data_IF_233854671740
#
_entry.id   IF_233854671740
#
_cell.length_a   1.000
_cell.length_b   1.000
_cell.length_c   1.000
_cell.angle_alpha   90.00
_cell.angle_beta   90.00
_cell.angle_gamma   90.00
#
_symmetry.space_group_name_H-M   'P 1'
#
loop_
_entity.id
_entity.type
_entity.pdbx_description
1 polymer ?
#
# COMPACT_ATOMS: atom_id res chain seq x y z
N UNK A 1 21.62 -8.99 -15.86
CA UNK A 1 22.37 -8.95 -14.08
C UNK A 1 20.89 -8.48 -13.22
N UNK A 2 19.92 -9.05 -12.39
CA UNK A 2 19.25 -8.24 -11.81
C UNK A 2 19.77 -7.84 -10.51
N UNK A 3 19.74 -6.62 -9.90
CA UNK A 3 20.23 -6.21 -8.53
C UNK A 3 19.33 -6.41 -7.67
N UNK A 4 19.66 -6.90 -6.52
CA UNK A 4 19.35 -7.47 -5.16
C UNK A 4 18.39 -6.23 -4.69
N UNK A 5 18.04 -5.04 -5.08
CA UNK A 5 17.74 -3.70 -4.95
C UNK A 5 16.65 -3.85 -5.66
N UNK A 6 15.98 -4.53 -6.64
CA UNK A 6 14.92 -4.74 -7.09
C UNK A 6 13.98 -5.86 -7.10
N UNK A 7 14.80 -6.78 -6.22
CA UNK A 7 13.54 -7.66 -5.60
C UNK A 7 12.93 -7.09 -4.65
N UNK A 8 11.43 -7.81 -4.77
CA UNK A 8 10.43 -7.58 -3.79
C UNK A 8 10.57 -8.66 -2.95
N UNK A 9 10.11 -8.39 -1.67
CA UNK A 9 9.51 -9.16 -0.52
C UNK A 9 8.36 -8.98 -0.09
N UNK A 10 7.55 -10.24 0.49
CA UNK A 10 6.65 -9.82 1.30
C UNK A 10 6.76 -8.78 2.36
N UNK A 11 5.50 -8.21 2.70
CA UNK A 11 5.37 -6.69 3.11
C UNK A 11 6.08 -5.62 2.90
N UNK A 12 6.94 -5.84 1.84
CA UNK A 12 7.59 -4.17 1.42
C UNK A 12 6.54 -3.34 1.34
N UNK A 13 6.62 -2.22 1.28
CA UNK A 13 6.23 -1.36 0.98
C UNK A 13 6.76 -0.21 -0.37
N UNK A 14 5.51 -0.27 -1.24
CA UNK A 14 5.82 0.20 -2.58
C UNK A 14 4.49 1.52 -2.20
N UNK A 15 5.25 2.87 -3.34
CA UNK A 15 4.76 3.92 -3.75
C UNK A 15 4.62 4.37 -5.08
N UNK A 16 3.55 4.31 -5.69
CA UNK A 16 3.55 4.75 -7.03
C UNK A 16 3.83 6.60 -7.24
N UNK A 17 4.84 6.15 -8.33
CA UNK A 17 5.92 7.14 -8.80
C UNK A 17 5.14 8.00 -9.88
N UNK A 18 4.07 7.29 -10.92
CA UNK A 18 3.94 7.82 -12.05
C UNK A 18 2.34 7.75 -12.20
N UNK A 19 1.73 8.40 -13.19
CA UNK A 19 0.18 8.09 -13.10
C UNK A 19 -1.10 8.49 -11.81
N UNK A 20 -1.54 7.56 -11.08
CA UNK A 20 -1.98 7.29 -9.75
C UNK A 20 -0.99 7.76 -8.68
N UNK A 21 -0.52 8.89 -8.59
CA UNK A 21 1.15 9.54 -7.37
C UNK A 21 0.98 9.02 -6.54
N UNK A 22 1.68 8.42 -5.23
CA UNK A 22 1.48 8.72 -3.99
C UNK A 22 0.30 7.53 -3.47
N UNK A 23 0.20 6.67 -4.21
CA UNK A 23 -0.72 5.47 -3.75
C UNK A 23 0.24 4.24 -3.29
N UNK A 24 -0.57 4.30 -2.06
CA UNK A 24 0.50 3.09 -1.16
C UNK A 24 0.06 1.31 -1.12
N UNK A 25 0.67 0.62 -1.17
CA UNK A 25 0.45 -0.98 -0.99
C UNK A 25 1.69 -1.53 -0.72
N UNK A 26 1.10 -2.85 0.21
CA UNK A 26 1.81 -3.74 0.33
C UNK A 26 2.25 -4.85 -0.23
N UNK A 27 3.42 -5.53 -0.37
CA UNK A 27 3.89 -6.70 -1.42
C UNK A 27 3.31 -7.89 -0.97
N UNK A 28 2.50 -8.72 -1.19
CA UNK A 28 1.40 -10.28 -0.81
C UNK A 28 2.18 -11.08 -1.17
N UNK A 29 3.69 -11.92 -1.41
CA UNK A 29 4.66 -12.96 -1.51
C UNK A 29 5.72 -12.51 -1.79
N UNK A 30 6.82 -13.36 -2.86
CA UNK A 30 7.73 -12.78 -3.14
C UNK A 30 8.05 -13.00 -4.01
N UNK A 31 10.06 -12.51 -4.56
CA UNK A 31 10.18 -12.71 -5.97
C UNK A 31 9.81 -12.07 -7.35
N UNK A 32 8.84 -10.78 -6.42
CA UNK A 32 8.18 -9.80 -7.79
C UNK A 32 9.38 -9.36 -8.21
N UNK A 33 9.59 -7.99 -9.28
CA UNK A 33 10.94 -7.25 -9.38
C UNK A 33 9.79 -5.77 -9.62
N UNK A 34 10.66 -4.86 -8.69
CA UNK A 34 10.21 -3.13 -9.08
C UNK A 34 10.28 -2.95 -10.08
N UNK A 35 9.09 -1.98 -10.40
CA UNK A 35 8.90 -1.78 -12.05
C UNK A 35 9.83 -0.29 -11.44
N UNK A 36 10.05 0.36 -12.16
CA UNK A 36 10.90 1.57 -12.61
C UNK A 36 9.63 2.88 -11.97
N UNK A 37 8.54 2.40 -12.54
CA UNK A 37 7.01 3.58 -12.25
C UNK A 37 6.98 3.12 -10.38
N UNK A 38 7.52 2.78 -9.51
CA UNK A 38 7.30 2.69 -8.19
C UNK A 38 8.67 2.32 -7.74
N UNK A 39 8.36 3.12 -6.32
CA UNK A 39 9.60 3.04 -4.94
C UNK A 39 9.38 1.79 -3.89
N UNK A 40 10.37 1.36 -3.66
CA UNK A 40 10.41 0.83 -2.48
C UNK A 40 10.31 1.61 -1.19
N UNK A 41 10.10 1.58 -0.61
CA UNK A 41 10.10 2.35 0.86
C UNK A 41 10.88 1.25 1.87
N UNK A 42 12.05 1.57 2.29
CA UNK A 42 13.06 0.98 2.93
C UNK A 42 13.25 1.76 4.55
N UNK A 43 12.41 0.90 5.34
CA UNK A 43 12.41 1.62 6.95
C UNK A 43 12.83 0.24 7.66
N UNK A 44 14.20 0.67 8.02
CA UNK A 44 14.62 -0.18 9.49
C UNK A 44 14.48 -1.04 10.34
N UNK A 45 12.61 -0.21 11.22
CA UNK A 45 12.17 -0.67 12.33
C UNK A 45 10.73 -1.27 11.87
N UNK A 46 10.25 -2.86 11.68
CA UNK A 46 9.16 -3.17 11.59
C UNK A 46 8.01 -2.33 11.99
N UNK A 47 8.18 -1.69 13.77
CA UNK A 47 7.24 -1.43 14.15
C UNK A 47 6.83 0.33 13.25
N UNK A 48 7.70 1.02 13.43
CA UNK A 48 7.73 1.86 12.51
C UNK A 48 7.20 1.70 11.14
N UNK A 49 7.51 0.66 10.31
CA UNK A 49 7.34 -0.01 8.98
C UNK A 49 5.80 0.09 9.05
N UNK A 50 5.25 -0.53 10.06
CA UNK A 50 3.79 -0.49 9.73
C UNK A 50 2.92 0.63 10.27
N UNK A 51 3.43 1.79 11.16
CA UNK A 51 3.29 2.81 11.21
C UNK A 51 3.09 3.69 10.10
N UNK A 52 4.04 3.87 9.60
CA UNK A 52 4.43 4.30 8.08
C UNK A 52 3.33 3.86 7.12
N UNK A 53 3.21 2.46 7.00
CA UNK A 53 2.50 2.26 5.96
C UNK A 53 1.13 2.69 6.43
N UNK A 54 0.40 2.92 7.57
CA UNK A 54 -0.68 3.39 7.77
C UNK A 54 -1.01 5.17 7.77
N UNK A 55 0.02 5.39 7.97
CA UNK A 55 0.01 6.94 8.12
C UNK A 55 -0.24 7.28 6.88
N UNK A 56 0.98 6.79 5.56
CA UNK A 56 1.11 7.08 4.56
C UNK A 56 -0.10 6.92 3.61
N UNK A 57 -0.86 5.18 4.37
CA UNK A 57 -2.45 4.87 3.38
C UNK A 57 -3.56 6.16 3.64
N UNK A 58 -3.37 7.31 4.19
CA UNK A 58 -4.12 7.93 4.57
C UNK A 58 -4.44 8.72 3.10
N UNK A 59 -5.66 9.20 2.64
CA UNK A 59 -5.76 9.65 1.55
C UNK A 59 -5.00 11.43 1.32
N UNK A 60 -4.75 12.23 2.60
CA UNK A 60 -4.18 12.75 2.07
C UNK A 60 -2.60 13.28 2.07
N UNK A 61 -2.02 11.96 1.96
CA UNK A 61 -0.74 11.66 1.35
C UNK A 61 -1.12 11.53 0.20
N UNK A 62 -1.76 10.60 -0.57
CA UNK A 62 -2.02 10.76 -2.03
C UNK A 62 -2.48 12.20 -2.57
N UNK A 63 -3.10 13.10 -1.91
CA UNK A 63 -3.38 14.63 -2.16
C UNK A 63 -2.47 14.82 -2.19
N UNK A 64 -1.46 15.17 -1.13
CA UNK A 64 -0.72 15.96 -1.31
C UNK A 64 0.80 15.25 -2.50
N UNK A 65 0.78 14.33 -3.19
CA UNK A 65 1.77 13.90 -3.65
C UNK A 65 0.85 14.13 -5.29
N UNK A 66 0.16 14.42 -5.24
CA UNK A 66 -0.92 14.38 -6.57
C UNK A 66 -0.42 16.05 -7.16
N UNK A 67 -0.74 17.03 -5.34
CA UNK A 67 -0.20 18.33 -5.89
C UNK A 67 1.14 18.76 -6.19
N UNK A 68 1.88 17.49 -5.42
CA UNK A 68 3.59 17.67 -5.90
C UNK A 68 3.75 17.22 -7.36
N UNK A 69 2.80 16.59 -8.11
CA UNK A 69 3.21 15.80 -8.85
C UNK A 69 2.94 16.71 -10.19
N UNK A 70 4.31 16.48 -11.04
CA UNK A 70 4.39 17.55 -12.62
C UNK A 70 3.86 16.55 -12.97
N UNK A 71 3.12 17.62 -14.31
CA UNK A 71 2.26 16.80 -15.56
C UNK A 71 1.17 17.39 -16.27
N UNK A 72 0.50 17.50 -17.65
CA UNK A 72 -0.71 17.84 -17.36
C UNK A 72 -1.66 16.29 -17.68
N UNK A 73 -1.30 15.80 -18.59
CA UNK A 73 -1.57 14.23 -18.55
C UNK A 73 -1.56 13.13 -18.04
N UNK A 74 0.15 13.17 -17.16
CA UNK A 74 0.06 12.27 -16.52
C UNK A 74 1.01 12.52 -15.64
N UNK A 75 0.56 12.58 -13.66
CA UNK A 75 1.54 13.08 -13.18
C UNK A 75 2.60 12.08 -12.73
N UNK A 76 3.91 12.65 -12.33
CA UNK A 76 4.76 12.26 -12.07
C UNK A 76 5.71 12.59 -10.48
N UNK A 77 5.87 12.08 -9.39
CA UNK A 77 6.73 12.48 -8.46
C UNK A 77 8.25 11.86 -8.52
N UNK A 78 9.28 12.36 -7.58
CA UNK A 78 10.41 11.88 -7.64
C UNK A 78 10.46 11.73 -5.99
N UNK A 79 11.56 10.62 -5.90
CA UNK A 79 12.15 10.03 -4.82
C UNK A 79 12.44 11.04 -3.24
N UNK A 80 12.88 12.56 -4.11
CA UNK A 80 12.76 13.67 -3.61
C UNK A 80 11.91 14.10 -2.56
N UNK A 81 10.49 14.01 -3.62
CA UNK A 81 9.21 14.33 -3.26
C UNK A 81 8.24 13.75 -1.76
N UNK A 82 8.84 12.29 -2.02
CA UNK A 82 8.67 11.34 -1.07
C UNK A 82 9.38 11.30 -0.15
N UNK A 83 11.05 12.00 0.01
CA UNK A 83 11.91 11.55 0.85
C UNK A 83 11.75 13.07 2.08
N UNK A 84 11.33 14.44 1.13
CA UNK A 84 10.65 15.26 1.54
C UNK A 84 9.40 15.82 2.72
N UNK A 85 8.67 14.69 2.48
CA UNK A 85 7.36 14.63 2.82
C UNK A 85 7.35 14.18 4.71
N UNK A 86 6.53 14.93 5.79
CA UNK A 86 6.80 15.12 7.00
C UNK A 86 6.30 13.97 7.74
N UNK A 87 6.38 13.36 8.12
CA UNK A 87 5.64 12.29 9.12
C UNK A 87 5.81 12.88 10.13
N UNK A 88 5.16 12.44 11.27
CA UNK A 88 5.26 12.83 12.83
C UNK A 88 5.22 11.32 13.03
N UNK A 89 6.29 10.69 14.03
CA UNK A 89 6.34 9.83 14.47
C UNK A 89 5.99 10.25 16.19
N UNK A 90 5.20 9.70 16.67
CA UNK A 90 5.27 9.14 18.24
C UNK A 90 6.58 8.83 18.77
N UNK A 91 7.02 9.04 20.03
CA UNK A 91 8.20 8.30 20.78
C UNK A 91 8.45 7.37 21.44
N UNK A 92 6.72 7.19 21.80
CA UNK A 92 6.44 5.86 23.08
C UNK A 92 5.99 5.04 22.22
N UNK A 93 7.02 3.90 22.24
CA UNK A 93 6.44 2.30 21.84
C UNK A 93 5.43 2.03 21.70
N UNK A 94 4.78 1.94 23.27
CA UNK A 94 3.50 1.53 23.88
C UNK A 94 2.17 2.02 22.58
N UNK A 95 2.15 3.35 22.48
CA UNK A 95 1.58 3.83 21.58
C UNK A 95 1.47 3.91 19.99
N UNK A 96 2.68 3.71 19.70
CA UNK A 96 2.60 2.84 18.05
C UNK A 96 2.10 1.30 18.04
N UNK A 97 2.67 0.64 19.17
CA UNK A 97 1.93 -0.79 18.94
C UNK A 97 0.54 -0.82 19.20
N UNK A 98 -0.21 -0.23 19.98
CA UNK A 98 -1.53 0.27 20.11
C UNK A 98 -2.23 0.52 18.53
N UNK A 99 -1.77 1.71 18.06
CA UNK A 99 -2.31 2.15 17.15
C UNK A 99 -2.19 0.63 15.90
N UNK A 100 -0.76 0.66 15.76
CA UNK A 100 -0.67 -0.87 14.78
C UNK A 100 -1.51 -2.04 15.22
N UNK A 101 -1.80 -2.19 16.40
CA UNK A 101 -2.60 -3.18 16.51
C UNK A 101 -4.29 -2.79 16.15
N UNK A 102 -4.53 -1.59 16.42
CA UNK A 102 -5.69 -1.69 15.87
C UNK A 102 -6.20 -1.30 14.68
N UNK A 103 -5.19 -0.77 13.74
CA UNK A 103 -5.35 -0.92 12.33
C UNK A 103 -5.07 -1.89 11.68
N UNK A 104 -4.47 -2.73 12.16
CA UNK A 104 -3.86 -4.06 11.25
C UNK A 104 -5.63 -5.04 12.16
N UNK A 105 -6.24 -4.59 12.93
CA UNK A 105 -7.44 -5.40 13.52
C UNK A 105 -8.32 -5.13 12.24
N UNK A 106 -8.74 -3.64 11.76
CA UNK A 106 -9.34 -3.62 10.87
C UNK A 106 -9.48 -4.08 9.28
N UNK A 107 -8.05 -4.20 8.97
CA UNK A 107 -7.02 -4.57 7.86
C UNK A 107 -7.86 -5.77 7.85
N UNK A 108 -7.61 -6.69 8.80
CA UNK A 108 -7.90 -7.96 8.84
C UNK A 108 -9.38 -7.84 8.57
N UNK A 109 -10.47 -7.22 9.35
CA UNK A 109 -11.92 -7.00 9.28
C UNK A 109 -12.08 -7.32 7.08
N UNK A 110 -11.54 -5.73 6.85
CA UNK A 110 -11.62 -5.50 5.34
C UNK A 110 -11.18 -6.73 4.41
N UNK A 111 -10.04 -7.11 4.39
CA UNK A 111 -9.58 -8.16 3.91
C UNK A 111 -10.91 -9.48 4.04
N UNK A 112 -11.17 -9.94 5.03
CA UNK A 112 -12.18 -10.87 5.11
C UNK A 112 -13.65 -10.57 4.65
N UNK A 113 -13.78 -9.48 4.75
CA UNK A 113 -15.40 -9.09 4.32
C UNK A 113 -14.97 -9.14 2.87
N UNK A 114 -13.98 -8.78 1.78
CA UNK A 114 -13.96 -8.98 0.74
C UNK A 114 -13.90 -10.44 0.35
N UNK A 115 -13.38 -10.95 0.77
CA UNK A 115 -13.31 -12.84 0.54
C UNK A 115 -14.58 -13.12 1.27
N UNK A 116 -15.36 -12.57 1.75
CA UNK A 116 -16.84 -12.59 1.55
C UNK A 116 -17.59 -12.66 0.82
N UNK A 117 -17.55 -11.48 0.32
CA UNK A 117 -18.08 -11.22 -0.67
C UNK A 117 -18.15 -11.75 -1.75
N UNK A 118 -16.97 -11.67 -2.35
CA UNK A 118 -16.11 -12.61 -3.46
C UNK A 118 -17.02 -13.80 -3.45
N UNK A 119 -16.84 -14.34 -2.35
CA UNK A 119 -17.48 -15.72 -2.64
C UNK A 119 -18.99 -16.12 -2.76
N UNK A 120 -19.66 -15.09 -2.17
CA UNK A 120 -21.09 -14.52 -1.98
C UNK A 120 -21.46 -14.90 -3.70
N UNK A 121 -20.90 -13.66 -4.43
CA UNK A 121 -20.58 -13.31 -5.96
C UNK A 121 -20.27 -14.88 -6.84
N UNK A 122 -19.74 -15.78 -6.42
CA UNK A 122 -18.98 -16.61 -6.90
C UNK A 122 -20.45 -17.71 -6.84
N UNK A 123 -21.17 -17.66 -5.92
CA UNK A 123 -22.09 -18.05 -5.56
C UNK A 123 -23.28 -18.13 -6.23
N UNK A 124 -23.44 -17.20 -6.19
CA UNK A 124 -24.98 -16.49 -7.16
C UNK A 124 -24.78 -16.45 -8.55
N UNK A 125 -23.13 -16.51 -9.23
CA UNK A 125 -22.76 -16.31 -10.45
C UNK A 125 -23.16 -18.23 -11.10
N UNK A 126 -22.57 -19.26 -9.86
CA UNK A 126 -23.23 -20.76 -10.18
C UNK A 126 -24.64 -20.80 -9.76
N UNK A 127 -25.65 -20.30 -9.55
CA UNK A 127 -26.49 -20.23 -9.03
C UNK A 127 -27.55 -19.83 -10.54
N UNK A 128 -26.68 -18.86 -10.86
CA UNK A 128 -27.11 -18.23 -11.78
C UNK A 128 -27.60 -19.24 -12.98
N UNK A 129 -26.18 -19.46 -13.40
CA UNK A 129 -25.46 -20.56 -14.67
C UNK A 129 -26.49 -22.16 -14.81
N UNK A 130 -26.96 -22.48 -13.29
CA UNK A 130 -27.49 -23.73 -13.12
C UNK A 130 -28.93 -23.61 -12.91
N UNK A 131 -29.47 -22.39 -13.14
CA UNK A 131 -31.42 -21.91 -13.40
C UNK A 131 -31.61 -21.58 -14.63
N UNK A 132 -30.17 -20.73 -15.07
CA UNK A 132 -30.48 -20.42 -16.62
C UNK A 132 -29.99 -20.35 -17.78
N UNK A 133 -29.97 -22.26 -17.73
CA UNK A 133 -29.49 -23.01 -19.01
C UNK A 133 -30.65 -23.44 -20.18
#
# INVERSE_FOLDING_TARGET
NIQEQQILNNGDILISLTGNVGRISIVNGDNYLLNQRVAKLNVKSNLIKAYIYQYLSNSSFEKDMNNAGQGAAQKNIKNEDILSYNIRIPTNQTYLEKIDGLLSTYDKLIVNEERFLLNINLQKSFLLNAMFI
#
